data_IF_375071775411
#
_entry.id   IF_375071775411
#
_cell.length_a   1.000
_cell.length_b   1.000
_cell.length_c   1.000
_cell.angle_alpha   90.00
_cell.angle_beta   90.00
_cell.angle_gamma   90.00
#
_symmetry.space_group_name_H-M   'P 1'
#
loop_
_entity.id
_entity.type
_entity.pdbx_description
1 polymer ?
#
# COMPACT_ATOMS: atom_id res chain seq x y z
N UNK A 1 3.50 22.19 3.97
CA UNK A 1 1.94 22.02 4.41
C UNK A 1 0.65 22.17 3.88
N UNK A 2 0.14 22.97 2.59
CA UNK A 2 -0.58 23.37 2.32
C UNK A 2 -0.90 22.30 1.03
N UNK A 3 0.05 21.30 0.83
CA UNK A 3 -0.36 20.46 -0.44
C UNK A 3 -0.46 18.89 -0.12
N UNK A 4 -0.28 18.30 1.37
CA UNK A 4 -0.88 17.06 2.33
C UNK A 4 -2.64 17.20 2.03
N UNK A 5 -3.11 18.34 2.68
CA UNK A 5 -4.64 18.28 2.56
C UNK A 5 -5.29 17.93 1.55
N UNK A 6 -4.58 18.03 -0.01
CA UNK A 6 -5.48 18.02 -1.40
C UNK A 6 -5.84 16.58 -1.48
N UNK A 7 -4.74 15.28 -1.21
CA UNK A 7 -5.26 14.11 -1.29
C UNK A 7 -6.27 13.83 -0.21
N UNK A 8 -6.10 14.15 0.80
CA UNK A 8 -7.14 14.04 2.58
C UNK A 8 -8.42 14.64 1.90
N UNK A 9 -8.22 16.19 1.12
CA UNK A 9 -9.74 16.83 1.26
C UNK A 9 -10.26 15.85 -0.10
N UNK A 10 -9.60 15.16 -0.95
CA UNK A 10 -10.12 14.51 -2.04
C UNK A 10 -11.19 12.83 -1.51
N UNK A 11 -10.35 12.49 -0.28
CA UNK A 11 -11.48 11.16 0.41
C UNK A 11 -12.60 11.84 1.12
N UNK A 12 -12.28 13.21 1.98
CA UNK A 12 -13.73 13.93 2.16
C UNK A 12 -14.18 13.75 1.45
N UNK A 13 -14.37 14.38 0.19
CA UNK A 13 -15.55 14.79 -0.91
C UNK A 13 -15.99 13.24 -1.07
N UNK A 14 -15.18 12.57 -1.48
CA UNK A 14 -15.91 11.09 -1.79
C UNK A 14 -16.87 10.25 -0.56
N UNK A 15 -16.48 10.61 0.02
CA UNK A 15 -17.19 9.74 1.87
C UNK A 15 -18.38 10.32 2.32
N UNK A 16 -18.18 11.78 2.30
CA UNK A 16 -19.31 12.82 3.37
C UNK A 16 -20.56 13.37 2.41
N UNK A 17 -20.75 13.05 1.06
CA UNK A 17 -21.94 13.30 0.47
C UNK A 17 -22.74 12.02 0.36
N UNK A 18 -23.47 11.48 1.05
CA UNK A 18 -24.74 10.69 1.05
C UNK A 18 -25.98 11.09 1.16
N UNK A 19 -26.62 12.10 0.80
CA UNK A 19 -27.65 12.34 0.97
C UNK A 19 -28.50 13.16 -0.50
N UNK A 20 -28.92 12.33 -1.83
CA UNK A 20 -29.95 12.93 -2.92
C UNK A 20 -29.51 11.70 -3.84
N UNK A 21 -31.18 11.59 -4.22
CA UNK A 21 -31.41 10.88 -5.64
C UNK A 21 -30.86 10.83 -6.56
N UNK A 22 -30.86 10.30 -8.01
CA UNK A 22 -30.33 10.02 -9.16
C UNK A 22 -30.03 11.14 -9.66
N UNK A 23 -30.31 12.48 -9.65
CA UNK A 23 -29.64 14.07 -9.45
C UNK A 23 -28.53 13.83 -9.13
N UNK A 24 -28.13 13.51 -8.02
CA UNK A 24 -27.20 13.66 -7.38
C UNK A 24 -25.84 12.77 -7.85
N UNK A 25 -25.80 11.50 -8.44
CA UNK A 25 -24.92 10.63 -9.17
C UNK A 25 -24.32 11.46 -10.71
N UNK A 26 -24.79 12.15 -11.33
CA UNK A 26 -24.44 12.84 -12.30
C UNK A 26 -23.77 14.18 -11.66
N UNK A 27 -24.30 14.88 -11.18
CA UNK A 27 -23.42 16.00 -10.37
C UNK A 27 -22.17 15.37 -9.63
N UNK A 28 -22.23 14.30 -8.82
CA UNK A 28 -20.92 13.88 -8.19
C UNK A 28 -20.05 13.56 -9.06
N UNK A 29 -20.49 12.96 -10.28
CA UNK A 29 -19.52 12.59 -11.12
C UNK A 29 -18.83 13.26 -11.94
N UNK A 30 -19.49 14.84 -12.18
CA UNK A 30 -19.11 16.02 -12.74
C UNK A 30 -18.00 16.46 -11.93
N UNK A 31 -18.25 16.54 -10.68
CA UNK A 31 -17.37 17.30 -9.37
C UNK A 31 -16.21 16.43 -9.37
N UNK A 32 -16.25 14.87 -9.42
CA UNK A 32 -15.24 14.48 -9.28
C UNK A 32 -13.84 14.19 -10.42
N UNK A 33 -14.68 14.75 -11.88
CA UNK A 33 -14.00 14.95 -12.91
C UNK A 33 -13.46 15.99 -13.47
N UNK A 34 -14.26 17.46 -12.45
CA UNK A 34 -13.79 18.49 -12.85
C UNK A 34 -12.31 18.86 -11.43
N UNK A 35 -12.48 18.26 -10.55
CA UNK A 35 -11.24 17.61 -9.48
C UNK A 35 -9.93 16.71 -10.00
N UNK A 36 -10.65 16.29 -10.64
CA UNK A 36 -9.50 15.77 -11.89
C UNK A 36 -8.64 16.53 -12.65
N UNK A 37 -9.22 17.32 -13.58
CA UNK A 37 -8.84 17.88 -14.31
C UNK A 37 -8.02 19.55 -14.03
N UNK A 38 -8.48 19.69 -12.58
CA UNK A 38 -8.02 20.81 -12.19
C UNK A 38 -7.15 20.71 -11.13
N UNK A 39 -7.05 19.52 -10.50
CA UNK A 39 -5.09 19.09 -9.81
C UNK A 39 -4.22 18.50 -11.08
N UNK A 40 -4.60 18.04 -12.62
CA UNK A 40 -3.56 18.20 -13.44
C UNK A 40 -3.45 19.34 -13.65
N UNK A 41 -4.22 20.36 -13.80
CA UNK A 41 -3.68 21.34 -14.71
C UNK A 41 -2.85 22.36 -13.80
N UNK A 42 -3.61 22.45 -11.94
CA UNK A 42 -2.84 23.35 -11.59
C UNK A 42 -1.39 22.49 -10.56
N UNK A 43 -0.97 21.52 -11.03
CA UNK A 43 -0.17 20.36 -10.40
C UNK A 43 0.95 20.34 -11.38
N UNK A 44 0.69 20.84 -12.75
CA UNK A 44 1.43 20.23 -14.03
C UNK A 44 1.53 18.80 -13.74
N UNK A 45 0.64 17.87 -13.50
CA UNK A 45 1.08 16.33 -13.44
C UNK A 45 1.18 15.84 -14.81
N UNK A 46 2.14 14.86 -15.38
CA UNK A 46 1.96 13.74 -16.42
C UNK A 46 0.79 13.55 -16.93
N UNK A 47 -0.08 12.61 -15.67
CA UNK A 47 -1.42 12.19 -15.33
C UNK A 47 -1.65 12.04 -14.28
N UNK A 48 -3.36 11.99 -13.95
CA UNK A 48 -3.93 11.57 -13.12
C UNK A 48 -4.99 10.78 -13.14
N UNK A 49 -5.21 9.56 -12.55
CA UNK A 49 -6.24 8.37 -12.35
C UNK A 49 -6.83 8.40 -11.23
N UNK A 50 -8.10 8.20 -10.97
CA UNK A 50 -9.13 7.87 -9.79
C UNK A 50 -10.11 6.59 -10.59
N UNK A 51 -9.99 5.65 -9.68
CA UNK A 51 -11.25 4.95 -9.53
C UNK A 51 -12.16 4.84 -8.54
N UNK A 52 -13.30 4.57 -8.36
CA UNK A 52 -14.45 5.21 -7.11
C UNK A 52 -15.16 3.49 -7.16
N UNK A 53 -15.50 2.87 -6.20
CA UNK A 53 -16.12 2.09 -5.53
C UNK A 53 -17.75 2.95 -5.01
N UNK A 54 -18.64 2.96 -5.31
CA UNK A 54 -19.91 3.34 -4.20
C UNK A 54 -21.07 2.49 -4.35
N UNK A 55 -21.81 2.09 -3.84
CA UNK A 55 -23.09 1.12 -3.90
C UNK A 55 -23.33 0.10 -5.10
N UNK A 56 -21.84 -0.43 -4.99
CA UNK A 56 -21.35 -1.46 -6.46
C UNK A 56 -21.07 -0.61 -7.01
N UNK A 57 -21.31 0.33 -7.83
CA UNK A 57 -20.88 0.89 -9.00
C UNK A 57 -19.25 1.59 -9.18
N UNK A 58 -18.89 1.08 -9.55
CA UNK A 58 -17.24 1.28 -10.60
C UNK A 58 -17.34 2.66 -11.52
N UNK A 59 -16.78 3.84 -10.93
CA UNK A 59 -16.69 5.03 -11.63
C UNK A 59 -15.67 5.42 -11.88
N UNK A 60 -14.90 5.80 -13.06
CA UNK A 60 -13.22 6.06 -13.45
C UNK A 60 -13.34 7.42 -13.98
N UNK A 61 -12.50 7.87 -13.59
CA UNK A 61 -11.97 9.79 -13.89
C UNK A 61 -10.45 9.42 -14.27
N UNK A 62 -10.04 10.31 -14.82
CA UNK A 62 -8.55 10.37 -15.57
C UNK A 62 -8.43 11.80 -16.24
N UNK A 63 -7.32 12.50 -16.31
CA UNK A 63 -6.90 13.42 -16.55
C UNK A 63 -5.38 13.76 -16.96
N UNK A 64 -5.26 14.44 -18.61
CA UNK A 64 -3.74 13.82 -18.72
C UNK A 64 -3.39 12.56 -19.56
N UNK A 65 -2.05 11.84 -19.10
CA UNK A 65 -1.63 10.32 -19.88
C UNK A 65 -0.97 9.92 -18.82
N UNK A 66 -1.56 8.44 -19.11
CA UNK A 66 -0.78 7.41 -18.04
C UNK A 66 0.70 7.58 -19.20
N UNK A 67 1.46 7.41 -20.11
CA UNK A 67 2.25 7.80 -20.88
C UNK A 67 2.45 9.19 -21.94
N UNK A 68 2.69 10.26 -21.52
CA UNK A 68 2.71 11.62 -22.61
C UNK A 68 3.23 11.22 -23.88
N UNK A 69 4.71 10.92 -23.90
CA UNK A 69 5.36 10.67 -25.40
C UNK A 69 4.03 9.43 -26.08
N UNK A 70 3.45 8.57 -26.08
CA UNK A 70 2.36 7.45 -26.61
C UNK A 70 1.18 8.09 -26.60
N UNK A 71 1.12 9.28 -26.11
CA UNK A 71 -0.35 9.95 -25.76
C UNK A 71 -1.60 9.02 -25.93
N UNK A 72 -0.96 8.39 -24.43
CA UNK A 72 -1.43 7.26 -24.39
C UNK A 72 -2.40 7.37 -22.78
N UNK A 73 -3.94 7.71 -23.06
CA UNK A 73 -4.23 8.01 -21.25
C UNK A 73 -4.51 6.94 -20.43
N UNK A 74 -4.83 7.51 -19.30
CA UNK A 74 -5.15 6.27 -18.15
C UNK A 74 -6.65 5.40 -18.55
N UNK A 75 -6.72 4.38 -18.17
CA UNK A 75 -8.05 3.63 -18.44
C UNK A 75 -7.93 2.78 -17.26
N UNK A 76 -9.13 1.92 -16.87
CA UNK A 76 -8.92 1.13 -15.97
C UNK A 76 -8.09 -0.21 -15.62
N UNK A 77 -7.77 -0.44 -16.81
CA UNK A 77 -6.85 -1.50 -17.01
C UNK A 77 -4.76 -1.08 -17.37
N UNK A 78 -4.64 0.18 -17.19
CA UNK A 78 -3.42 0.74 -17.07
C UNK A 78 -2.61 -0.05 -15.57
N UNK A 79 -1.75 -0.34 -16.29
CA UNK A 79 -0.88 -0.79 -14.87
C UNK A 79 0.13 0.19 -14.76
N UNK A 80 0.36 0.24 -12.97
CA UNK A 80 1.37 1.03 -12.41
C UNK A 80 1.13 0.91 -10.91
N UNK A 81 2.76 1.43 -10.93
CA UNK A 81 3.28 1.14 -9.06
C UNK A 81 2.19 1.65 -8.10
N UNK A 82 1.98 0.68 -7.16
CA UNK A 82 1.17 1.08 -5.97
C UNK A 82 2.03 1.59 -5.04
N UNK A 83 3.40 1.26 -4.87
CA UNK A 83 4.44 1.71 -4.45
C UNK A 83 3.36 1.01 -2.44
N UNK A 84 3.75 1.92 -1.37
CA UNK A 84 3.50 1.19 -0.07
C UNK A 84 2.13 0.62 0.19
N UNK A 85 1.06 0.90 -0.80
CA UNK A 85 0.21 0.15 -0.83
C UNK A 85 0.25 -1.46 -0.93
N UNK A 86 1.27 -1.47 -0.92
CA UNK A 86 2.11 -3.20 -1.16
C UNK A 86 2.03 -3.70 0.24
N UNK A 87 2.15 -3.05 1.56
CA UNK A 87 2.23 -3.44 2.85
C UNK A 87 0.75 -3.77 3.15
N UNK A 88 -0.18 -3.41 2.74
CA UNK A 88 -1.55 -4.15 2.64
C UNK A 88 -1.82 -5.32 2.21
N UNK A 89 -1.44 -5.68 1.15
CA UNK A 89 -0.78 -6.97 0.29
C UNK A 89 -0.41 -8.14 1.49
N UNK A 90 1.24 -7.42 1.93
CA UNK A 90 2.29 -8.09 2.71
C UNK A 90 1.04 -8.44 4.77
N UNK A 91 0.55 -7.69 4.52
CA UNK A 91 -0.43 -7.85 6.02
C UNK A 91 -1.22 -9.17 5.52
N UNK A 92 -1.89 -9.24 4.66
CA UNK A 92 -2.91 -10.05 4.53
C UNK A 92 -2.52 -11.40 3.97
N UNK A 93 -1.05 -11.34 3.03
CA UNK A 93 -0.15 -13.20 3.01
C UNK A 93 0.12 -13.32 4.09
N UNK A 94 1.19 -12.24 4.95
CA UNK A 94 1.59 -13.19 6.40
C UNK A 94 0.44 -13.66 7.28
N UNK A 95 -0.56 -12.49 7.69
CA UNK A 95 -2.03 -13.28 8.66
C UNK A 95 -2.52 -14.89 7.79
N UNK A 96 -2.41 -14.62 6.35
CA UNK A 96 -2.85 -15.86 6.07
C UNK A 96 -1.93 -17.22 6.36
N UNK A 97 -0.74 -16.72 5.87
CA UNK A 97 0.37 -17.81 6.26
C UNK A 97 0.77 -18.31 7.85
N UNK A 98 -0.14 -17.45 8.49
CA UNK A 98 0.04 -17.59 10.04
C UNK A 98 -0.75 -18.47 10.58
N UNK A 99 -2.07 -17.64 9.85
CA UNK A 99 -3.35 -18.86 10.21
C UNK A 99 -3.83 -20.24 9.89
N UNK A 100 -2.43 -20.71 8.54
CA UNK A 100 -2.82 -21.69 7.81
C UNK A 100 -1.61 -22.53 8.79
N UNK A 101 -0.37 -21.92 9.61
CA UNK A 101 0.95 -23.00 10.41
C UNK A 101 0.29 -22.62 11.66
N UNK A 102 -0.72 -22.08 12.20
CA UNK A 102 -1.10 -22.20 14.10
C UNK A 102 -0.25 -21.42 14.24
N UNK A 103 0.45 -20.19 13.50
CA UNK A 103 1.46 -19.78 14.41
C UNK A 103 0.50 -18.06 15.05
N UNK A 104 1.63 -18.18 16.18
CA UNK A 104 0.51 -16.62 16.45
C UNK A 104 1.16 -15.32 16.08
N UNK A 105 0.32 -14.50 15.82
CA UNK A 105 0.97 -12.99 15.42
C UNK A 105 1.93 -12.44 16.78
N UNK A 106 1.51 -12.59 17.76
CA UNK A 106 2.45 -12.23 18.49
C UNK A 106 4.02 -12.87 19.20
N UNK A 107 4.01 -14.32 18.62
CA UNK A 107 5.23 -14.65 18.29
C UNK A 107 6.28 -14.42 17.75
N UNK A 108 7.32 -14.19 18.57
CA UNK A 108 8.69 -13.87 18.52
C UNK A 108 9.20 -14.45 16.93
N UNK A 109 9.09 -13.11 15.85
CA UNK A 109 10.15 -13.59 14.75
C UNK A 109 11.68 -14.35 14.77
N UNK A 110 12.18 -13.93 15.73
CA UNK A 110 13.46 -14.96 15.62
C UNK A 110 13.37 -16.23 15.62
N UNK A 111 12.46 -16.82 16.16
CA UNK A 111 12.37 -18.54 15.83
C UNK A 111 11.83 -19.28 14.41
N UNK A 112 12.16 -17.92 13.58
CA UNK A 112 11.77 -18.33 11.95
C UNK A 112 12.57 -17.43 11.08
N UNK A 113 14.03 -17.17 11.94
CA UNK A 113 15.16 -16.52 10.85
C UNK A 113 15.85 -17.44 11.24
N UNK A 114 17.02 -17.58 9.78
CA UNK A 114 18.06 -18.49 10.22
C UNK A 114 19.06 -18.37 11.25
N UNK A 115 19.94 -19.17 11.50
CA UNK A 115 20.25 -20.07 12.63
C UNK A 115 21.46 -18.83 13.20
N UNK A 116 21.72 -18.37 11.95
CA UNK A 116 23.21 -17.27 12.08
C UNK A 116 23.06 -16.16 12.42
N UNK A 117 21.12 -15.48 12.28
CA UNK A 117 20.53 -14.60 12.55
C UNK A 117 19.68 -14.64 14.21
N UNK A 118 19.64 -15.88 14.60
CA UNK A 118 19.03 -16.07 15.48
C UNK A 118 19.64 -15.67 17.16
N UNK A 119 21.32 -15.78 17.03
CA UNK A 119 22.48 -15.39 17.97
C UNK A 119 21.61 -13.76 18.67
N UNK A 120 21.34 -13.37 17.64
CA UNK A 120 21.09 -11.80 18.24
C UNK A 120 19.53 -11.55 18.92
N UNK A 121 20.15 -11.51 19.83
CA UNK A 121 18.78 -12.03 21.45
C UNK A 121 18.34 -10.38 20.80
N UNK A 122 18.48 -9.30 20.87
CA UNK A 122 17.56 -8.36 20.30
C UNK A 122 16.59 -8.20 19.58
N UNK A 123 16.31 -9.29 18.61
CA UNK A 123 15.22 -9.52 17.81
C UNK A 123 14.12 -10.32 18.38
N UNK A 124 14.16 -10.77 20.19
CA UNK A 124 13.45 -11.43 20.35
C UNK A 124 12.34 -10.76 21.01
N UNK A 125 12.01 -9.33 20.81
CA UNK A 125 11.49 -8.36 21.35
C UNK A 125 10.46 -7.88 19.89
N UNK A 126 10.70 -8.56 18.95
CA UNK A 126 10.08 -8.24 17.78
C UNK A 126 8.96 -9.63 17.30
N UNK A 127 7.87 -9.33 17.49
CA UNK A 127 6.82 -9.95 17.01
C UNK A 127 6.03 -9.63 15.61
N UNK A 128 5.73 -10.54 14.51
CA UNK A 128 5.09 -10.30 13.64
C UNK A 128 4.00 -9.10 13.74
N UNK A 129 3.22 -9.40 14.67
CA UNK A 129 2.47 -8.16 14.81
C UNK A 129 3.40 -6.89 14.63
N UNK A 130 4.20 -6.84 15.25
CA UNK A 130 4.88 -5.69 15.23
C UNK A 130 5.41 -5.25 14.07
N UNK A 131 5.62 -6.07 13.16
CA UNK A 131 6.34 -5.87 11.87
C UNK A 131 5.45 -5.13 11.06
N UNK A 132 3.83 -5.74 11.57
CA UNK A 132 2.74 -5.47 10.69
C UNK A 132 1.71 -3.95 11.03
N UNK A 133 1.98 -3.62 12.21
CA UNK A 133 1.69 -2.23 12.71
C UNK A 133 3.13 -1.05 13.04
N UNK A 134 4.14 -1.58 12.65
CA UNK A 134 5.11 -0.38 12.87
C UNK A 134 5.52 -0.02 14.42
N UNK A 135 5.12 -1.25 15.08
CA UNK A 135 6.00 -0.84 16.78
C UNK A 135 7.50 -1.92 17.19
N UNK A 136 8.19 -2.35 15.74
CA UNK A 136 9.37 -3.26 16.15
C UNK A 136 10.15 -2.70 16.06
N UNK A 137 10.09 -1.19 16.55
CA UNK A 137 11.54 -0.80 16.53
C UNK A 137 12.50 -0.57 15.67
N UNK A 138 12.42 -1.26 14.52
CA UNK A 138 13.48 -1.41 13.09
C UNK A 138 13.05 -0.16 12.68
N UNK A 139 14.39 0.97 11.98
CA UNK A 139 14.14 1.71 11.26
C UNK A 139 13.10 1.87 10.15
N UNK A 140 13.28 3.02 9.61
CA UNK A 140 12.56 2.96 8.18
C UNK A 140 12.79 2.04 7.43
N UNK A 141 14.63 2.60 6.79
CA UNK A 141 15.36 1.98 6.51
C UNK A 141 16.81 1.04 6.98
N UNK A 142 17.49 0.12 6.69
CA UNK A 142 18.25 -0.09 7.23
C UNK A 142 19.79 0.87 7.31
N UNK A 143 20.55 0.63 7.90
CA UNK A 143 21.84 1.77 7.23
C UNK A 143 22.67 1.01 6.88
N UNK A 144 22.89 -0.38 6.35
CA UNK A 144 23.79 -0.71 5.35
C UNK A 144 22.92 -0.87 4.25
N UNK A 145 21.87 -0.53 4.16
CA UNK A 145 21.29 -0.26 2.26
C UNK A 145 22.37 0.77 1.82
N UNK A 146 23.04 0.16 0.90
CA UNK A 146 23.96 1.01 -0.75
C UNK A 146 23.00 1.66 -1.48
N UNK A 147 22.78 2.77 -1.85
CA UNK A 147 22.05 3.45 -2.84
C UNK A 147 22.75 3.50 -3.98
N UNK A 148 23.00 2.28 -4.96
CA UNK A 148 24.35 2.65 -5.80
C UNK A 148 23.86 3.23 -7.18
N UNK A 149 22.47 3.08 -7.29
CA UNK A 149 21.43 3.31 -8.38
C UNK A 149 20.64 4.39 -7.90
N UNK A 150 20.43 5.62 -8.17
CA UNK A 150 19.35 6.49 -7.19
C UNK A 150 18.44 6.62 -7.68
N UNK A 151 18.03 5.98 -9.18
CA UNK A 151 16.30 5.47 -9.54
C UNK A 151 16.07 4.28 -9.08
N UNK A 152 17.15 3.55 -8.44
CA UNK A 152 16.29 1.38 -8.32
C UNK A 152 17.61 1.91 -6.97
N UNK A 153 16.85 2.49 -5.56
CA UNK A 153 17.73 2.80 -4.78
C UNK A 153 17.89 1.29 -3.70
N UNK A 154 16.51 0.22 -4.49
CA UNK A 154 16.79 -0.67 -3.38
C UNK A 154 17.25 -2.17 -3.97
N UNK A 155 17.75 -2.05 -5.53
CA UNK A 155 18.20 -3.15 -6.07
C UNK A 155 18.93 -3.59 -5.88
N UNK A 156 20.26 -3.44 -5.26
CA UNK A 156 21.34 -4.29 -4.49
C UNK A 156 20.90 -5.19 -3.71
N UNK A 157 20.15 -4.30 -2.59
CA UNK A 157 19.75 -5.09 -1.17
C UNK A 157 19.28 -5.90 -1.39
N UNK A 158 19.85 -7.53 -1.46
CA UNK A 158 19.25 -8.44 -1.56
C UNK A 158 19.59 -9.37 0.27
N UNK A 159 18.83 -10.69 0.35
CA UNK A 159 19.35 -11.41 1.40
C UNK A 159 20.10 -11.30 2.36
N UNK A 160 21.34 -11.10 1.14
CA UNK A 160 22.86 -11.70 2.44
C UNK A 160 22.99 -9.85 3.07
N UNK A 161 22.78 -9.22 2.59
CA UNK A 161 22.74 -7.87 2.99
C UNK A 161 21.58 -7.48 4.11
N UNK A 162 20.17 -8.17 4.15
CA UNK A 162 19.00 -8.33 5.19
C UNK A 162 19.72 -8.75 6.18
N UNK A 163 20.43 -10.03 6.19
CA UNK A 163 20.34 -11.16 7.24
C UNK A 163 21.97 -10.30 7.78
N UNK A 164 22.77 -9.49 7.45
CA UNK A 164 23.86 -9.12 7.75
C UNK A 164 23.40 -7.93 8.55
N UNK A 165 22.84 -6.99 8.32
CA UNK A 165 21.85 -6.08 9.38
C UNK A 165 21.25 -6.83 10.31
N UNK A 166 20.19 -7.57 10.44
CA UNK A 166 19.36 -8.26 10.99
C UNK A 166 20.93 -8.95 12.64
N UNK A 167 21.71 -9.84 12.22
CA UNK A 167 22.73 -10.04 12.68
C UNK A 167 23.37 -9.06 14.07
N UNK A 168 23.34 -7.87 13.92
CA UNK A 168 23.68 -7.28 14.73
C UNK A 168 22.85 -5.41 15.32
N UNK A 169 21.92 -5.79 14.08
CA UNK A 169 21.23 -4.37 14.56
C UNK A 169 20.12 -4.49 16.27
N UNK A 170 19.89 -3.08 16.60
CA UNK A 170 19.24 -3.40 17.96
C UNK A 170 18.47 -2.87 18.16
N UNK A 171 17.04 -3.18 17.49
CA UNK A 171 15.49 -2.43 17.83
C UNK A 171 15.41 -2.33 18.80
N UNK A 172 14.37 -0.45 18.85
CA UNK A 172 14.34 0.36 20.06
C UNK A 172 12.88 0.24 20.04
N UNK A 173 12.23 -0.70 20.46
CA UNK A 173 10.25 -0.79 20.38
C UNK A 173 10.16 -0.05 21.61
N UNK A 174 9.54 1.07 21.33
CA UNK A 174 8.96 2.01 22.47
C UNK A 174 7.63 1.82 22.50
N UNK A 175 6.45 1.05 21.97
CA UNK A 175 4.67 0.81 21.83
C UNK A 175 4.47 1.85 20.90
N UNK A 176 5.23 2.83 20.23
CA UNK A 176 4.69 3.78 19.10
C UNK A 176 4.74 3.41 17.86
N UNK A 177 4.31 3.57 16.54
CA UNK A 177 4.32 3.34 15.24
C UNK A 177 5.34 4.24 14.95
N UNK A 178 6.56 3.84 14.37
CA UNK A 178 7.44 3.90 13.28
C UNK A 178 7.43 3.56 11.98
N UNK A 179 6.53 4.35 11.15
CA UNK A 179 6.94 3.85 9.95
C UNK A 179 8.47 3.00 9.25
N UNK A 180 8.15 1.50 9.15
CA UNK A 180 9.49 0.87 8.48
C UNK A 180 8.94 0.27 7.33
N UNK A 181 10.12 0.60 5.96
CA UNK A 181 10.14 -0.52 5.01
C UNK A 181 10.53 -1.46 5.12
N UNK A 182 11.90 -1.76 6.15
CA UNK A 182 12.83 -2.98 6.62
C UNK A 182 10.86 -3.68 7.23
N UNK A 183 11.15 -3.45 8.64
CA UNK A 183 9.99 -4.02 9.18
C UNK A 183 8.50 -4.67 8.06
N UNK A 184 8.47 -3.88 7.19
CA UNK A 184 7.41 -4.89 5.91
C UNK A 184 7.94 -5.31 4.71
N UNK A 185 8.90 -5.45 4.47
CA UNK A 185 9.92 -6.36 3.76
C UNK A 185 10.39 -7.64 4.71
N UNK A 186 10.65 -7.81 5.78
CA UNK A 186 11.18 -8.80 7.24
C UNK A 186 10.00 -9.26 7.11
N UNK A 187 8.72 -8.90 6.94
CA UNK A 187 7.09 -9.65 7.38
C UNK A 187 6.81 -10.18 5.53
N UNK A 188 7.20 -10.05 4.83
CA UNK A 188 6.86 -10.22 3.66
C UNK A 188 8.55 -12.24 3.69
N UNK A 189 9.15 -11.70 3.64
CA UNK A 189 10.48 -12.28 3.78
C UNK A 189 10.42 -13.96 4.59
N UNK A 190 9.51 -13.41 6.12
CA UNK A 190 9.20 -14.83 6.85
C UNK A 190 8.03 -15.08 6.15
N UNK A 191 7.12 -14.50 5.27
CA UNK A 191 5.98 -15.30 5.14
C UNK A 191 6.67 -16.20 4.18
N UNK A 192 7.38 -16.12 3.19
CA UNK A 192 8.23 -17.15 2.39
C UNK A 192 9.11 -17.59 2.99
N UNK A 193 9.49 -18.02 4.24
CA UNK A 193 10.48 -18.65 4.99
C UNK A 193 9.28 -19.78 5.75
N UNK A 194 8.28 -19.30 5.93
CA UNK A 194 7.34 -20.36 6.40
C UNK A 194 6.56 -21.14 5.56
N UNK A 195 6.09 -20.76 4.60
CA UNK A 195 5.91 -21.60 3.46
C UNK A 195 6.51 -22.17 2.55
N UNK A 196 7.87 -21.77 2.45
CA UNK A 196 8.92 -22.03 1.55
C UNK A 196 8.48 -21.82 0.09
N UNK A 197 7.53 -20.95 0.09
CA UNK A 197 7.02 -20.28 -1.56
C UNK A 197 7.41 -18.58 -1.69
N UNK A 198 7.40 -18.00 -2.80
CA UNK A 198 8.16 -16.71 -3.05
C UNK A 198 6.71 -15.87 -3.04
N UNK A 199 7.08 -14.47 -2.50
CA UNK A 199 5.81 -13.76 -2.32
C UNK A 199 4.94 -13.58 -2.96
N UNK A 200 5.19 -13.75 -4.42
CA UNK A 200 4.97 -13.13 -5.72
C UNK A 200 3.43 -14.61 -5.86
N UNK A 201 3.92 -15.74 -5.85
CA UNK A 201 3.39 -16.89 -5.29
C UNK A 201 2.41 -17.16 -4.03
N UNK A 202 2.72 -16.49 -3.14
CA UNK A 202 1.54 -16.06 -2.43
C UNK A 202 0.73 -14.95 -2.49
N UNK A 203 0.78 -14.13 -2.61
CA UNK A 203 -0.11 -13.08 -3.08
C UNK A 203 -0.87 -13.63 -4.05
N UNK A 204 -0.40 -14.13 -5.12
CA UNK A 204 -1.48 -15.14 -6.46
C UNK A 204 -2.38 -15.84 -5.73
N UNK A 205 -1.76 -16.72 -4.56
CA UNK A 205 -2.31 -17.71 -4.07
C UNK A 205 -3.36 -17.34 -2.75
N UNK A 206 -3.40 -16.37 -2.10
CA UNK A 206 -4.27 -15.63 -1.27
C UNK A 206 -4.94 -14.51 -1.43
N UNK A 207 -4.43 -13.60 -2.63
CA UNK A 207 -5.01 -12.37 -2.76
C UNK A 207 -5.66 -12.39 -4.02
N UNK A 208 -4.46 -12.72 -5.54
CA UNK A 208 -4.93 -12.63 -6.94
C UNK A 208 -6.17 -13.38 -7.00
N UNK A 209 -5.96 -14.76 -7.32
CA UNK A 209 -7.10 -15.74 -7.58
C UNK A 209 -8.21 -15.70 -7.19
N UNK A 210 -8.52 -15.64 -5.30
CA UNK A 210 -9.62 -15.74 -4.73
C UNK A 210 -10.29 -14.10 -4.94
N UNK A 211 -9.75 -13.48 -4.95
CA UNK A 211 -10.19 -12.08 -5.16
C UNK A 211 -10.30 -12.00 -6.95
N UNK A 212 -10.38 -12.68 -8.01
CA UNK A 212 -10.42 -12.52 -9.05
C UNK A 212 -9.78 -11.55 -9.42
N UNK A 213 -8.71 -11.02 -8.77
CA UNK A 213 -7.61 -10.23 -10.18
C UNK A 213 -6.93 -10.29 -10.85
N UNK A 214 -6.22 -9.64 -11.72
CA UNK A 214 -5.48 -10.16 -13.02
C UNK A 214 -4.10 -10.13 -12.07
N UNK A 215 -2.99 -10.61 -13.16
CA UNK A 215 -1.73 -10.71 -12.33
C UNK A 215 -1.18 -9.70 -13.12
N UNK A 216 -0.66 -8.32 -12.74
CA UNK A 216 0.24 -7.04 -13.47
C UNK A 216 1.02 -7.81 -13.34
N UNK A 217 2.13 -8.78 -13.11
CA UNK A 217 3.33 -9.70 -13.67
C UNK A 217 3.30 -9.90 -14.93
N UNK A 218 1.85 -10.57 -15.52
CA UNK A 218 1.59 -10.87 -16.64
C UNK A 218 1.11 -9.77 -17.63
N UNK A 219 0.81 -8.68 -16.95
CA UNK A 219 0.48 -7.79 -17.60
C UNK A 219 0.88 -7.20 -19.23
N UNK A 220 0.78 -6.98 -20.38
CA UNK A 220 1.18 -6.74 -20.99
C UNK A 220 2.21 -5.32 -21.28
N UNK A 221 3.08 -5.51 -21.66
CA UNK A 221 4.16 -3.93 -21.31
C UNK A 221 3.36 -2.41 -22.11
N UNK A 222 2.24 -2.74 -23.09
CA UNK A 222 1.58 -2.00 -23.61
C UNK A 222 0.59 -1.32 -23.18
N UNK A 223 0.57 -1.30 -22.09
CA UNK A 223 -0.45 -0.51 -20.85
C UNK A 223 0.59 0.05 -19.86
N UNK A 224 1.30 -0.14 -19.91
CA UNK A 224 2.01 0.38 -19.09
C UNK A 224 2.25 1.76 -18.33
N UNK A 225 1.90 2.25 -17.57
CA UNK A 225 2.15 4.12 -17.41
C UNK A 225 3.77 4.44 -17.16
N UNK A 226 3.95 5.75 -17.55
CA UNK A 226 5.33 5.77 -17.50
C UNK A 226 5.39 6.67 -16.07
N UNK A 227 6.57 6.45 -15.52
CA UNK A 227 6.95 6.87 -13.79
C UNK A 227 7.24 8.20 -14.40
N UNK A 228 7.32 9.16 -13.50
CA UNK A 228 7.89 10.25 -13.48
C UNK A 228 8.69 10.92 -12.09
N UNK A 229 9.69 11.17 -11.80
CA UNK A 229 10.25 11.68 -11.01
C UNK A 229 10.17 13.28 -10.60
N UNK A 230 10.10 13.95 -11.49
CA UNK A 230 10.01 15.56 -11.55
C UNK A 230 8.98 15.34 -13.93
N UNK A 231 9.09 17.05 -13.44
CA UNK A 231 8.13 17.15 -15.06
C UNK A 231 9.04 16.84 -15.47
N UNK A 232 8.97 15.59 -16.99
CA UNK A 232 9.67 15.55 -18.07
C UNK A 232 10.83 14.48 -17.41
N UNK A 233 11.02 13.99 -16.01
CA UNK A 233 12.55 13.11 -15.74
C UNK A 233 11.58 11.73 -15.12
N UNK A 234 11.63 10.86 -16.49
CA UNK A 234 11.30 9.62 -16.74
C UNK A 234 11.82 8.63 -15.71
N UNK A 235 11.04 7.57 -14.86
CA UNK A 235 12.01 6.55 -14.10
C UNK A 235 11.15 5.61 -14.13
N UNK A 236 12.37 4.54 -14.69
CA UNK A 236 12.28 3.20 -14.37
C UNK A 236 11.20 2.74 -13.03
N UNK A 237 10.50 1.51 -13.47
CA UNK A 237 9.55 0.92 -12.19
C UNK A 237 10.45 0.17 -11.76
N UNK A 238 10.48 0.62 -9.85
CA UNK A 238 11.47 -0.30 -8.85
C UNK A 238 11.38 -1.56 -8.82
N UNK A 239 12.84 -1.87 -9.19
CA UNK A 239 13.41 -3.88 -8.39
C UNK A 239 13.75 -3.20 -6.82
N UNK A 240 12.84 -3.88 -6.06
CA UNK A 240 12.84 -3.58 -4.61
C UNK A 240 13.57 -5.04 -3.68
N UNK A 241 13.76 -5.97 -4.99
CA UNK A 241 14.35 -7.05 -4.38
C UNK A 241 14.22 -7.77 -2.93
N UNK A 242 14.72 -8.29 -2.27
CA UNK A 242 14.17 -8.44 -1.26
C UNK A 242 13.51 -7.63 -0.18
N UNK A 243 13.22 -6.39 -0.40
CA UNK A 243 12.45 -5.24 0.62
C UNK A 243 10.82 -4.95 -0.55
N UNK A 244 10.99 -6.09 -1.54
CA UNK A 244 9.61 -6.09 -2.55
C UNK A 244 7.94 -5.93 -2.03
N UNK A 245 8.26 -6.95 -0.69
CA UNK A 245 6.76 -6.77 0.19
C UNK A 245 6.90 -5.48 0.68
N UNK A 246 7.50 -4.17 0.71
CA UNK A 246 7.44 -3.26 1.08
C UNK A 246 6.52 -2.18 0.20
N UNK A 247 6.91 -2.52 -1.02
CA UNK A 247 6.03 -1.67 -2.15
C UNK A 247 6.76 -2.10 -3.33
N UNK A 248 7.30 -2.92 -3.48
CA UNK A 248 7.37 -3.39 -4.80
C UNK A 248 6.02 -3.62 -5.84
N UNK A 249 5.00 -3.94 -5.45
CA UNK A 249 3.73 -3.86 -6.19
C UNK A 249 3.20 -3.68 -7.32
N UNK A 250 2.86 -4.09 -8.39
CA UNK A 250 2.38 -3.32 -9.36
C UNK A 250 0.71 -3.91 -9.38
N UNK A 251 -0.44 -2.54 -10.03
CA UNK A 251 -1.73 -3.21 -10.37
C UNK A 251 -2.48 -2.32 -10.87
N UNK A 252 -3.70 -2.69 -11.37
CA UNK A 252 -4.40 -1.73 -12.48
C UNK A 252 -5.56 -1.17 -11.11
N UNK A 253 -6.32 -0.08 -12.02
CA UNK A 253 -7.09 0.62 -11.28
C UNK A 253 -8.16 -0.24 -11.23
N UNK A 254 -8.60 -0.80 -11.82
CA UNK A 254 -9.51 -2.43 -11.74
C UNK A 254 -9.23 -3.59 -10.94
N UNK A 255 -8.16 -3.60 -10.76
CA UNK A 255 -7.71 -5.02 -9.39
C UNK A 255 -7.89 -4.16 -8.10
N UNK A 256 -7.59 -2.73 -8.41
CA UNK A 256 -7.15 -1.60 -7.28
C UNK A 256 -8.51 -2.14 -6.26
N UNK A 257 -9.47 -1.70 -7.04
CA UNK A 257 -10.87 -1.26 -6.70
C UNK A 257 -11.38 -2.84 -6.71
N UNK A 258 -11.30 -4.02 -7.12
CA UNK A 258 -11.54 -5.51 -6.83
C UNK A 258 -11.48 -5.82 -5.33
N UNK A 259 -9.85 -5.19 -5.46
CA UNK A 259 -9.03 -5.70 -4.03
C UNK A 259 -9.47 -4.82 -2.66
N UNK A 260 -10.53 -3.51 -2.57
CA UNK A 260 -10.35 -2.82 -1.87
C UNK A 260 -12.00 -3.29 -1.40
N UNK A 261 -12.95 -3.83 -2.46
CA UNK A 261 -14.26 -4.41 -2.77
C UNK A 261 -14.35 -5.68 -1.41
N UNK A 262 -13.45 -6.16 -2.47
CA UNK A 262 -12.98 -7.29 -1.27
C UNK A 262 -12.86 -7.23 0.46
N UNK A 263 -12.25 -5.93 0.36
CA UNK A 263 -11.83 -5.56 1.89
C UNK A 263 -13.17 -4.82 2.37
N UNK A 264 -14.03 -3.97 1.54
CA UNK A 264 -15.26 -4.23 2.14
C UNK A 264 -16.13 -5.22 2.91
N UNK A 265 -16.21 -6.34 1.67
CA UNK A 265 -17.37 -7.36 1.65
C UNK A 265 -16.33 -8.46 1.70
N UNK A 266 -16.07 -9.78 2.23
CA UNK A 266 -15.30 -10.56 2.38
C UNK A 266 -16.07 -11.57 1.79
N UNK A 267 -15.79 -12.48 0.75
CA UNK A 267 -16.24 -13.72 -0.02
C UNK A 267 -16.23 -14.88 1.12
N UNK A 268 -15.63 -15.06 2.24
CA UNK A 268 -15.46 -16.42 2.37
C UNK A 268 -15.34 -15.71 3.99
N UNK A 269 -15.38 -17.35 4.58
CA UNK A 269 -15.10 -17.08 6.20
C UNK A 269 -13.43 -16.95 6.16
N UNK A 270 -12.70 -17.57 6.17
CA UNK A 270 -11.05 -17.12 5.90
C UNK A 270 -10.71 -15.73 5.81
N UNK A 271 -11.46 -15.20 4.47
CA UNK A 271 -10.81 -14.00 3.85
C UNK A 271 -11.51 -12.85 5.35
N UNK A 272 -12.88 -12.84 6.00
CA UNK A 272 -13.50 -12.28 6.21
C UNK A 272 -12.56 -12.66 7.75
N UNK A 273 -11.95 -13.53 8.41
CA UNK A 273 -11.24 -13.70 9.53
C UNK A 273 -10.14 -13.12 9.68
N UNK A 274 -9.15 -13.09 8.15
CA UNK A 274 -8.14 -12.24 8.12
C UNK A 274 -8.58 -10.52 7.87
N UNK A 275 -9.10 -10.13 7.30
CA UNK A 275 -9.77 -8.81 6.92
C UNK A 275 -10.05 -8.65 8.70
N UNK A 276 -11.23 -9.31 9.61
CA UNK A 276 -11.28 -8.57 10.61
C UNK A 276 -9.89 -8.34 11.57
N UNK A 277 -8.93 -8.93 11.53
CA UNK A 277 -7.41 -8.95 12.09
C UNK A 277 -6.88 -7.75 11.52
N UNK A 278 -6.94 -7.94 10.00
CA UNK A 278 -5.87 -6.40 9.53
C UNK A 278 -6.76 -5.03 9.81
N UNK A 279 -8.06 -4.95 10.23
CA UNK A 279 -8.72 -3.64 10.22
C UNK A 279 -9.02 -3.76 11.71
N UNK A 280 -8.65 -4.14 12.54
CA UNK A 280 -8.58 -4.17 14.12
C UNK A 280 -7.50 -3.39 14.49
N UNK A 281 -8.13 -2.20 15.06
CA UNK A 281 -6.87 -1.34 16.06
C UNK A 281 -6.17 -1.73 16.61
N UNK A 282 -4.40 -1.82 16.58
CA UNK A 282 -3.23 -2.10 17.47
C UNK A 282 -2.72 -1.19 18.22
N UNK A 283 -2.54 0.00 17.44
CA UNK A 283 -1.83 1.19 18.17
C UNK A 283 -2.62 2.72 17.48
N UNK A 284 -2.68 3.04 18.60
CA UNK A 284 -3.63 4.74 18.16
C UNK A 284 -2.01 6.20 17.90
N UNK A 285 -2.21 6.24 17.09
CA UNK A 285 -1.04 7.67 16.87
C UNK A 285 -1.71 8.86 17.33
N UNK A 286 -2.84 9.30 17.05
CA UNK A 286 -3.74 10.52 17.44
C UNK A 286 -4.95 9.92 18.10
N UNK A 287 -6.04 10.79 19.12
CA UNK A 287 -7.08 10.39 19.24
C UNK A 287 -7.70 9.91 17.76
N UNK A 288 -7.77 10.55 16.29
CA UNK A 288 -8.61 9.90 15.78
C UNK A 288 -7.43 9.08 14.38
N UNK A 289 -6.18 9.20 14.73
CA UNK A 289 -5.82 7.97 13.69
C UNK A 289 -5.35 6.88 14.89
N UNK A 290 -5.33 5.69 13.79
CA UNK A 290 -4.40 3.94 14.65
C UNK A 290 -4.27 3.82 13.65
N UNK A 291 -3.51 2.52 13.93
CA UNK A 291 -3.33 1.61 12.57
C UNK A 291 -3.68 0.16 13.48
N UNK A 292 -4.20 -0.40 12.19
CA UNK A 292 -3.76 -2.01 12.21
C UNK A 292 -3.00 -2.55 11.78
N UNK A 293 -3.27 -3.98 10.77
CA UNK A 293 -2.04 -4.72 9.79
C UNK A 293 -2.26 -4.17 9.04
N UNK A 294 -0.96 -3.38 8.33
CA UNK A 294 -1.24 -2.60 7.30
C UNK A 294 -1.31 -1.73 6.95
N UNK A 295 -2.79 -1.14 7.46
CA UNK A 295 -3.74 -0.55 7.31
C UNK A 295 -3.67 0.89 8.52
N UNK A 296 -3.82 1.83 7.91
CA UNK A 296 -3.84 3.07 8.48
C UNK A 296 -5.48 3.04 9.11
N UNK A 297 -5.97 3.75 10.07
CA UNK A 297 -7.30 4.15 10.19
C UNK A 297 -7.71 5.26 11.19
N UNK A 298 -8.61 6.38 10.60
CA UNK A 298 -8.96 7.13 10.64
C UNK A 298 -10.39 6.93 11.60
N UNK A 299 -10.91 7.11 12.59
CA UNK A 299 -11.82 7.30 13.54
C UNK A 299 -12.02 8.35 14.11
N UNK A 300 -13.20 8.80 13.32
CA UNK A 300 -14.72 10.06 13.63
C UNK A 300 -15.45 10.02 14.25
N UNK A 301 -15.43 11.00 15.22
CA UNK A 301 -17.24 10.47 15.89
C UNK A 301 -18.08 10.32 15.00
N UNK A 302 -18.83 9.48 15.36
CA UNK A 302 -20.58 9.10 14.38
C UNK A 302 -20.04 8.98 13.13
N UNK A 303 -19.03 8.49 12.57
CA UNK A 303 -18.50 7.82 11.15
C UNK A 303 -17.99 6.79 11.59
N UNK A 304 -18.33 5.85 10.63
CA UNK A 304 -17.68 4.35 10.16
C UNK A 304 -16.55 4.29 10.09
N UNK A 305 -15.34 3.95 10.60
CA UNK A 305 -13.93 3.92 10.43
C UNK A 305 -13.44 3.81 8.59
N UNK A 306 -12.44 4.61 8.21
CA UNK A 306 -11.55 4.72 7.23
C UNK A 306 -10.47 4.07 7.43
N UNK A 307 -10.51 3.25 6.40
CA UNK A 307 -9.21 2.51 6.14
C UNK A 307 -8.26 3.18 5.09
N UNK A 308 -7.04 3.49 5.25
CA UNK A 308 -6.23 4.08 3.94
C UNK A 308 -4.56 3.35 4.21
N UNK A 309 -4.34 3.47 2.93
CA UNK A 309 -2.79 3.55 2.83
C UNK A 309 -2.25 4.46 1.81
N UNK A 310 -1.37 5.32 1.54
CA UNK A 310 -0.71 5.82 0.60
C UNK A 310 0.78 4.87 -0.33
N UNK A 311 1.09 5.01 -0.90
CA UNK A 311 1.54 4.36 -1.92
C UNK A 311 2.85 5.85 -2.46
N UNK A 312 4.11 5.35 -2.42
CA UNK A 312 5.29 6.68 -3.39
C UNK A 312 6.19 5.51 -3.89
N UNK A 313 6.73 5.42 -4.90
CA UNK A 313 7.86 5.30 -5.68
C UNK A 313 8.41 6.44 -6.59
N UNK A 314 9.45 6.91 -6.86
CA UNK A 314 10.01 7.54 -7.82
C UNK A 314 9.53 8.09 -8.64
N UNK A 315 8.62 6.74 -9.41
CA UNK A 315 7.44 7.43 -10.70
C UNK A 315 5.89 7.32 -10.26
N UNK A 316 5.65 7.54 -9.07
CA UNK A 316 3.82 7.08 -9.33
C UNK A 316 3.91 7.85 -7.62
N UNK A 317 2.67 8.43 -7.03
CA UNK A 317 2.34 8.82 -5.98
C UNK A 317 0.77 8.43 -5.72
N UNK A 318 0.11 6.99 -4.65
CA UNK A 318 -0.96 6.79 -4.92
C UNK A 318 -1.81 6.88 -3.16
N UNK A 319 -2.78 6.11 -3.59
CA UNK A 319 -3.42 6.20 -2.28
C UNK A 319 -4.71 5.06 -2.91
N UNK A 320 -4.82 4.80 -1.12
CA UNK A 320 -6.40 3.78 -1.22
C UNK A 320 -7.07 3.90 -0.18
N UNK A 321 -8.35 3.61 -0.33
CA UNK A 321 -9.06 3.98 0.52
C UNK A 321 -10.40 3.07 1.14
N UNK A 322 -10.82 2.69 2.11
CA UNK A 322 -12.20 1.91 2.11
C UNK A 322 -13.22 2.57 3.31
N UNK A 323 -14.10 2.12 3.36
CA UNK A 323 -14.79 1.66 4.40
C UNK A 323 -15.98 0.32 4.45
N UNK A 324 -15.15 -0.25 5.73
CA UNK A 324 -15.77 -1.85 6.09
C UNK A 324 -17.08 -1.58 5.85
N UNK A 325 -17.75 -2.53 5.76
CA UNK A 325 -19.15 -2.91 5.35
C UNK A 325 -20.05 -1.89 4.92
N UNK A 326 -19.59 -1.13 4.04
CA UNK A 326 -20.15 -0.46 2.80
C UNK A 326 -19.55 -0.61 1.56
N UNK A 327 -20.31 -0.72 0.50
CA UNK A 327 -19.84 -0.37 -0.30
C UNK A 327 -19.24 0.82 -1.21
N UNK A 328 -17.94 1.47 -0.33
CA UNK A 328 -17.37 2.60 -0.78
C UNK A 328 -15.43 2.44 -0.86
N UNK A 329 -14.72 2.57 -1.72
CA UNK A 329 -13.88 2.40 -1.99
C UNK A 329 -13.24 3.64 -2.92
N UNK A 330 -11.88 3.69 -2.77
CA UNK A 330 -11.33 4.58 -3.65
C UNK A 330 -9.37 4.71 -4.09
N UNK A 331 -9.31 4.59 -5.52
CA UNK A 331 -7.74 4.41 -5.52
C UNK A 331 -7.63 5.75 -6.48
N UNK A 332 -6.92 6.58 -5.79
CA UNK A 332 -5.94 7.40 -6.47
C UNK A 332 -4.37 7.68 -6.97
N UNK A 333 -4.51 7.80 -8.47
CA UNK A 333 -2.87 7.41 -9.04
C UNK A 333 -2.45 8.60 -9.83
N UNK A 334 -1.15 9.02 -9.71
CA UNK A 334 -0.62 10.08 -10.33
C UNK A 334 0.54 9.28 -10.45
N UNK A 335 0.88 9.52 -11.87
CA UNK A 335 2.24 8.97 -12.47
C UNK A 335 3.40 9.98 -12.58
N UNK A 336 3.57 10.54 -11.02
CA UNK A 336 4.77 11.37 -10.63
C UNK A 336 5.42 11.57 -8.95
N UNK A 337 6.37 11.45 -9.19
CA UNK A 337 6.94 11.54 -7.52
C UNK A 337 6.33 12.75 -6.91
N UNK A 338 5.77 12.61 -5.74
CA UNK A 338 5.29 13.79 -5.05
C UNK A 338 6.24 13.93 -3.75
N UNK A 339 7.11 14.73 -3.50
CA UNK A 339 8.14 15.17 -2.33
C UNK A 339 7.34 15.26 -1.11
N UNK A 340 5.82 15.38 -1.36
CA UNK A 340 4.95 15.93 0.04
C UNK A 340 4.17 14.75 -0.24
N UNK A 341 3.79 13.60 -0.78
CA UNK A 341 2.93 12.63 -0.19
C UNK A 341 3.72 11.12 -0.37
N UNK A 342 5.16 11.14 -0.88
CA UNK A 342 5.73 10.00 -0.68
C UNK A 342 6.76 9.93 -0.07
N UNK A 343 7.56 11.31 0.88
CA UNK A 343 8.64 11.16 1.07
C UNK A 343 8.66 11.07 2.65
N UNK A 344 7.43 11.16 3.34
CA UNK A 344 7.46 10.70 4.59
C UNK A 344 6.58 9.69 5.35
N UNK A 345 6.03 9.00 4.37
CA UNK A 345 5.05 8.04 5.01
C UNK A 345 3.65 8.58 6.38
N UNK A 346 3.96 9.80 6.36
CA UNK A 346 3.77 10.89 7.99
C UNK A 346 3.51 12.06 7.33
N UNK A 347 3.26 12.60 6.20
CA UNK A 347 2.70 13.38 6.01
C UNK A 347 1.01 14.30 6.39
N UNK A 348 0.82 13.66 7.27
CA UNK A 348 -0.05 13.37 8.54
C UNK A 348 0.94 13.53 9.65
N UNK A 349 1.19 14.60 10.04
CA UNK A 349 1.51 15.17 11.55
C UNK A 349 1.11 16.60 11.47
#
# INVERSE_FOLDING_TARGET
>A
MKKTWLICSLCCVVFFNSSVAQTGIQKQDDSIQYLADSLYSKEKLPGIFIGILNNGKRSFYQAGFADPDRQMPFDSSTTFEIGSITKTFTAYVLTAVLMENNISETDPVINYLPDSVRQNQHLSSISFLSLMNHTSGLPRLPDNLKMVNIRQPYETYGANELYTYLKSCTPKPDGKSIYSNLGAGLAGVLAERISGKSFATLADQYILQPFKMGNPAKALTQHKSQGYFAANDKTPYWNMNILAPAGGLTSTGNDMLTYLENMCFPKTGKSKAIINKLTAQTVAITPRVAVGLGWHIINDKDQPPVYWHNGGTYGFSTFAAFVKDKSKAVIVVINQFNKNGAGDGLGIV
#
